data_IF_740374659559
#
_entry.id   IF_740374659559
#
_cell.length_a   1.000
_cell.length_b   1.000
_cell.length_c   1.000
_cell.angle_alpha   90.00
_cell.angle_beta   90.00
_cell.angle_gamma   90.00
#
_symmetry.space_group_name_H-M   'P 1'
#
loop_
_entity.id
_entity.type
_entity.pdbx_description
1 polymer ?
#
# COMPACT_ATOMS: atom_id res chain seq x y z
N UNK A 1 -2.36 -0.24 3.41
CA UNK A 1 -3.91 -0.18 3.77
C UNK A 1 -4.95 -0.49 2.66
N UNK A 2 -5.21 -0.14 1.48
CA UNK A 2 -6.06 -0.67 0.37
C UNK A 2 -5.87 -1.71 0.33
N UNK A 3 -4.99 -2.76 1.07
CA UNK A 3 -4.51 -4.10 0.99
C UNK A 3 -5.18 -4.50 2.08
N UNK A 4 -5.48 -3.99 3.34
CA UNK A 4 -6.33 -4.30 4.46
C UNK A 4 -7.44 -3.69 4.17
N UNK A 5 -8.41 -2.46 3.66
CA UNK A 5 -9.48 -2.53 3.30
C UNK A 5 -10.35 -3.10 2.14
N UNK A 6 -9.68 -3.52 0.69
CA UNK A 6 -9.78 -4.25 0.15
C UNK A 6 -9.51 -5.91 -0.17
N UNK A 7 -9.34 -6.06 1.19
CA UNK A 7 -8.78 -7.31 1.41
C UNK A 7 -10.04 -8.46 1.32
N UNK A 8 -9.44 -9.60 1.16
CA UNK A 8 -11.06 -10.55 1.37
C UNK A 8 -11.64 -10.97 2.29
N UNK A 9 -10.44 -10.72 3.43
CA UNK A 9 -10.71 -11.39 4.48
C UNK A 9 -11.70 -9.97 5.58
N UNK A 10 -11.59 -8.81 5.14
CA UNK A 10 -12.35 -7.80 5.29
C UNK A 10 -13.96 -7.38 4.80
N UNK A 11 -13.81 -8.01 3.27
CA UNK A 11 -14.77 -7.93 2.86
C UNK A 11 -15.89 -9.31 3.49
N UNK A 12 -15.14 -10.14 3.62
CA UNK A 12 -16.27 -11.58 4.15
C UNK A 12 -15.65 -10.86 5.84
N UNK A 13 -15.32 -10.46 6.64
CA UNK A 13 -16.01 -10.16 7.84
C UNK A 13 -17.39 -9.12 7.92
N UNK A 14 -17.26 -8.52 6.86
CA UNK A 14 -18.34 -7.12 7.14
C UNK A 14 -19.27 -8.02 6.12
N UNK A 15 -19.55 -9.30 5.33
CA UNK A 15 -20.62 -10.03 5.02
C UNK A 15 -21.10 -10.85 6.24
N UNK A 16 -20.17 -11.34 7.15
CA UNK A 16 -20.54 -12.34 7.77
C UNK A 16 -21.52 -11.46 9.25
N UNK A 17 -20.72 -10.35 9.34
CA UNK A 17 -21.49 -9.34 10.40
C UNK A 17 -22.80 -8.48 10.03
N UNK A 18 -22.68 -8.49 9.12
CA UNK A 18 -24.28 -8.36 8.28
C UNK A 18 -25.14 -9.41 8.48
N UNK A 19 -24.84 -11.14 7.98
CA UNK A 19 -25.53 -11.80 8.88
C UNK A 19 -26.11 -12.36 10.02
N UNK A 20 -24.54 -11.71 10.91
CA UNK A 20 -25.05 -12.21 12.61
C UNK A 20 -26.06 -11.09 12.66
N UNK A 21 -26.29 -10.02 12.30
CA UNK A 21 -26.85 -8.84 12.44
C UNK A 21 -28.33 -9.48 12.66
N UNK A 22 -28.85 -10.26 10.87
CA UNK A 22 -29.85 -10.41 10.77
C UNK A 22 -30.50 -11.73 11.56
N UNK A 23 -29.16 -12.37 11.67
CA UNK A 23 -29.32 -13.71 12.45
C UNK A 23 -30.03 -13.27 13.96
N UNK A 24 -29.67 -12.38 14.49
CA UNK A 24 -29.67 -12.07 15.58
C UNK A 24 -31.18 -11.09 16.48
N UNK A 25 -31.70 -10.96 14.93
CA UNK A 25 -33.23 -10.13 14.63
C UNK A 25 -34.54 -11.21 14.64
N UNK A 26 -33.90 -12.55 13.97
CA UNK A 26 -34.80 -13.13 13.57
C UNK A 26 -35.00 -13.82 15.13
N UNK A 27 -33.88 -14.63 15.57
CA UNK A 27 -33.63 -15.72 16.98
C UNK A 27 -34.18 -14.55 18.18
N UNK A 28 -34.49 -13.52 18.01
CA UNK A 28 -35.31 -12.88 19.16
C UNK A 28 -36.54 -12.66 19.09
N UNK A 29 -37.29 -13.54 18.07
CA UNK A 29 -38.86 -13.56 17.92
C UNK A 29 -39.05 -14.96 17.62
N UNK A 30 -38.19 -15.64 17.13
CA UNK A 30 -38.75 -17.48 17.00
C UNK A 30 -38.32 -18.27 17.82
N UNK A 31 -38.87 -19.04 18.66
CA UNK A 31 -37.91 -20.08 19.32
C UNK A 31 -37.69 -21.68 18.69
N UNK A 32 -36.96 -21.29 17.40
CA UNK A 32 -36.24 -22.08 16.38
C UNK A 32 -35.00 -22.41 17.08
N UNK A 33 -35.13 -24.02 16.95
CA UNK A 33 -33.79 -24.02 17.60
C UNK A 33 -32.64 -24.42 16.41
N UNK A 34 -33.59 -24.51 14.73
CA UNK A 34 -32.26 -24.30 13.84
C UNK A 34 -32.16 -23.07 13.61
N UNK A 35 -32.41 -21.64 13.59
CA UNK A 35 -32.01 -20.10 13.57
C UNK A 35 -30.97 -19.92 15.09
N UNK A 36 -31.34 -20.68 15.86
CA UNK A 36 -30.04 -20.73 17.00
C UNK A 36 -29.21 -21.46 17.03
N UNK A 37 -28.91 -22.46 16.42
CA UNK A 37 -27.68 -22.90 15.36
C UNK A 37 -27.05 -22.60 14.61
N UNK A 38 -27.66 -21.83 13.56
CA UNK A 38 -27.23 -21.10 12.73
C UNK A 38 -26.77 -19.46 13.41
N UNK A 39 -27.57 -18.86 14.10
CA UNK A 39 -26.73 -17.82 14.52
C UNK A 39 -25.67 -18.19 15.28
N UNK A 40 -24.79 -19.45 16.20
CA UNK A 40 -23.97 -19.92 17.00
C UNK A 40 -22.74 -19.96 15.62
N UNK A 41 -23.09 -20.55 14.45
CA UNK A 41 -22.34 -20.82 13.71
C UNK A 41 -21.73 -19.44 13.00
N UNK A 42 -22.79 -18.69 13.03
CA UNK A 42 -22.06 -17.53 12.00
C UNK A 42 -21.20 -16.50 13.13
N UNK A 43 -21.57 -16.90 14.58
CA UNK A 43 -21.00 -16.43 15.72
C UNK A 43 -19.53 -16.64 15.42
N UNK A 44 -19.40 -17.95 15.25
CA UNK A 44 -17.45 -18.55 15.40
C UNK A 44 -17.54 -18.13 14.12
N UNK A 45 -17.33 -18.24 12.99
CA UNK A 45 -17.27 -17.41 12.27
C UNK A 45 -16.65 -15.92 12.12
N UNK A 46 -17.57 -15.45 12.53
CA UNK A 46 -16.94 -14.09 12.76
C UNK A 46 -15.50 -13.73 13.91
N UNK A 47 -15.80 -14.71 14.68
CA UNK A 47 -14.69 -14.40 15.52
C UNK A 47 -13.84 -15.24 14.96
N UNK A 48 -13.89 -16.68 14.22
CA UNK A 48 -12.33 -16.64 13.40
C UNK A 48 -11.75 -15.58 12.17
N UNK A 49 -13.30 -15.02 11.90
CA UNK A 49 -12.68 -14.27 10.57
C UNK A 49 -11.90 -12.70 11.29
N UNK A 50 -12.05 -12.59 12.41
CA UNK A 50 -11.94 -11.14 12.98
C UNK A 50 -10.53 -11.70 13.99
N UNK A 51 -10.03 -13.17 14.37
CA UNK A 51 -8.55 -13.56 14.82
C UNK A 51 -7.81 -13.07 13.29
N UNK A 52 -8.29 -14.26 12.03
CA UNK A 52 -7.05 -13.43 11.18
C UNK A 52 -6.84 -12.67 10.30
N UNK A 53 -7.97 -11.44 10.76
CA UNK A 53 -7.67 -10.32 10.10
C UNK A 53 -6.74 -9.74 11.39
N UNK A 54 -6.90 -9.91 12.85
CA UNK A 54 -5.97 -9.18 14.11
C UNK A 54 -4.90 -10.02 13.49
N UNK A 55 -3.92 -10.91 13.61
CA UNK A 55 -2.88 -11.49 13.26
C UNK A 55 -2.72 -10.84 11.89
N UNK A 56 -3.40 -10.57 10.74
CA UNK A 56 -2.94 -9.60 9.55
C UNK A 56 -2.38 -8.08 10.00
N UNK A 57 -3.00 -7.79 11.27
CA UNK A 57 -2.84 -6.57 11.18
C UNK A 57 -1.82 -6.30 12.09
N UNK A 58 -1.26 -7.56 12.81
CA UNK A 58 0.09 -7.66 13.90
C UNK A 58 1.25 -7.77 13.25
N UNK A 59 0.69 -8.22 11.65
CA UNK A 59 2.37 -8.02 10.47
C UNK A 59 3.11 -6.92 10.53
N UNK A 60 4.41 -6.91 11.30
CA UNK A 60 5.06 -5.85 10.93
C UNK A 60 4.82 -5.18 9.86
N UNK A 61 5.01 -5.84 8.83
CA UNK A 61 4.50 -5.33 7.42
C UNK A 61 3.25 -3.97 6.97
N UNK A 62 2.32 -4.34 8.16
CA UNK A 62 0.86 -3.53 8.54
C UNK A 62 1.18 -2.23 9.67
N UNK A 63 1.96 -2.88 10.70
CA UNK A 63 1.81 -2.37 11.71
C UNK A 63 3.04 -0.65 11.31
N UNK A 64 2.36 0.37 11.29
CA UNK A 64 3.01 1.39 10.91
C UNK A 64 3.09 1.37 9.75
N UNK A 65 2.21 1.16 8.93
CA UNK A 65 1.81 1.45 7.72
C UNK A 65 0.96 3.25 7.28
N UNK A 66 1.24 3.93 6.56
CA UNK A 66 0.57 5.31 6.98
C UNK A 66 -0.29 5.46 5.73
N UNK A 67 -1.81 5.62 6.35
CA UNK A 67 -2.43 5.71 5.42
C UNK A 67 -3.00 7.09 4.92
N UNK A 68 -2.24 7.34 3.61
CA UNK A 68 -2.58 9.09 3.38
C UNK A 68 -3.74 9.73 3.50
N UNK A 69 -4.69 8.58 2.76
CA UNK A 69 -5.91 9.65 3.03
C UNK A 69 -6.58 9.94 4.33
N UNK A 70 -6.34 9.13 5.53
CA UNK A 70 -5.89 9.88 6.92
C UNK A 70 -5.30 10.77 6.86
N UNK A 71 -4.30 10.62 6.94
CA UNK A 71 -3.29 11.56 7.54
C UNK A 71 -3.37 13.15 6.71
N UNK A 72 -3.48 13.16 5.54
CA UNK A 72 -3.84 14.20 4.64
C UNK A 72 -5.01 14.05 3.76
N UNK A 73 -6.01 14.50 4.36
CA UNK A 73 -7.60 14.59 3.83
C UNK A 73 -7.56 15.40 3.06
N UNK A 74 -6.54 16.53 2.94
CA UNK A 74 -7.16 17.66 2.00
C UNK A 74 -6.83 16.96 0.46
N UNK A 75 -6.11 15.74 0.22
CA UNK A 75 -5.63 15.16 -0.99
C UNK A 75 -6.95 14.45 -1.40
N UNK A 76 -8.30 14.44 -0.88
CA UNK A 76 -9.19 13.78 -1.23
C UNK A 76 -10.15 15.05 -2.56
N UNK A 77 -10.70 14.62 -3.31
CA UNK A 77 -12.22 15.46 -3.59
C UNK A 77 -13.42 15.23 -2.74
N UNK A 78 -14.50 16.32 -3.28
CA UNK A 78 -15.59 16.43 -2.20
C UNK A 78 -16.48 15.43 -2.38
N UNK A 79 -16.29 13.97 -3.34
CA UNK A 79 -17.09 12.82 -3.07
C UNK A 79 -16.06 11.76 -2.49
N UNK A 80 -14.87 11.93 -1.71
CA UNK A 80 -13.91 11.24 -1.26
C UNK A 80 -12.79 10.45 -2.39
N UNK A 81 -12.80 10.92 -3.22
CA UNK A 81 -11.69 10.24 -4.41
C UNK A 81 -10.38 10.72 -4.03
N UNK A 82 -9.60 9.78 -4.46
CA UNK A 82 -8.17 10.36 -4.19
C UNK A 82 -7.98 11.27 -5.13
N UNK A 83 -7.28 12.39 -5.03
CA UNK A 83 -6.74 13.57 -6.16
C UNK A 83 -5.62 13.11 -6.30
N UNK A 84 -4.53 13.33 -5.01
CA UNK A 84 -3.26 13.19 -4.59
C UNK A 84 -2.35 14.49 -4.57
N UNK A 85 -1.13 14.26 -4.80
CA UNK A 85 -0.31 15.45 -3.93
C UNK A 85 -0.06 16.64 -4.98
N UNK A 86 -0.25 17.76 -5.30
CA UNK A 86 0.50 18.74 -6.61
C UNK A 86 1.52 18.66 -6.25
N UNK A 87 2.67 17.99 -5.05
CA UNK A 87 4.03 18.35 -5.33
C UNK A 87 4.67 17.52 -4.23
N UNK A 88 5.21 16.52 -4.61
CA UNK A 88 6.39 15.15 -3.84
C UNK A 88 7.63 15.82 -3.90
N UNK A 89 8.47 16.21 -2.53
CA UNK A 89 9.91 16.61 -2.34
C UNK A 89 10.32 15.52 -1.48
N UNK A 90 11.09 14.80 -2.00
CA UNK A 90 12.10 14.08 -0.97
C UNK A 90 13.44 13.23 -1.00
N UNK A 91 14.14 12.92 -0.23
CA UNK A 91 15.24 11.77 0.36
C UNK A 91 15.10 10.37 0.23
N UNK A 92 14.78 9.71 -0.45
CA UNK A 92 14.56 8.82 -0.02
C UNK A 92 15.70 7.81 -0.06
N UNK A 93 15.32 6.47 1.00
CA UNK A 93 16.38 5.81 1.46
C UNK A 93 16.98 4.78 0.27
N UNK A 94 18.22 4.21 0.40
CA UNK A 94 18.87 3.67 -0.61
C UNK A 94 19.50 2.74 -0.24
N UNK A 95 18.53 1.63 0.08
CA UNK A 95 18.55 0.34 0.85
C UNK A 95 18.57 -0.52 -0.49
N UNK A 96 19.31 -1.76 -0.65
CA UNK A 96 19.24 -3.10 -1.32
C UNK A 96 18.59 -3.97 -1.23
N UNK A 97 17.33 -4.43 -1.63
CA UNK A 97 16.38 -5.86 -1.35
C UNK A 97 17.45 -6.84 -1.02
N UNK A 98 18.58 -7.01 -0.90
CA UNK A 98 19.81 -8.14 -0.51
C UNK A 98 19.96 -8.06 0.67
N UNK A 99 19.67 -6.36 1.00
CA UNK A 99 20.15 -6.39 2.44
C UNK A 99 19.53 -7.61 3.50
N UNK A 100 19.46 -8.27 4.47
CA UNK A 100 19.03 -8.82 5.27
C UNK A 100 17.98 -8.53 6.26
N UNK A 101 17.80 -6.88 6.04
CA UNK A 101 16.25 -6.17 6.40
C UNK A 101 15.07 -6.65 5.59
N UNK A 102 15.32 -7.30 4.40
CA UNK A 102 14.06 -7.29 3.70
C UNK A 102 13.90 -8.84 3.77
N UNK A 103 12.78 -8.79 4.53
CA UNK A 103 12.20 -10.54 4.66
C UNK A 103 11.71 -11.05 3.02
N UNK A 104 11.44 -12.57 2.88
CA UNK A 104 10.97 -12.73 1.27
C UNK A 104 9.69 -12.43 1.10
N UNK A 105 8.90 -12.27 2.32
CA UNK A 105 7.93 -11.88 2.32
C UNK A 105 7.00 -10.52 1.80
N UNK A 106 8.06 -9.50 2.38
CA UNK A 106 8.00 -8.44 1.94
C UNK A 106 8.87 -7.91 0.71
N UNK A 107 9.86 -8.65 0.25
CA UNK A 107 10.17 -9.02 -1.32
C UNK A 107 8.63 -9.55 -2.16
N UNK A 108 8.27 -10.45 -2.21
CA UNK A 108 6.88 -10.98 -2.79
C UNK A 108 5.69 -9.44 -2.87
N UNK A 109 5.61 -9.00 -1.77
CA UNK A 109 4.89 -8.48 -1.53
C UNK A 109 5.39 -6.95 -2.76
N UNK A 110 6.32 -6.12 -2.47
CA UNK A 110 7.23 -5.36 -3.09
C UNK A 110 7.05 -5.84 -4.88
N UNK A 111 7.58 -6.70 -5.14
CA UNK A 111 7.22 -7.38 -6.79
C UNK A 111 5.87 -6.93 -7.33
N UNK A 112 5.12 -7.79 -6.47
CA UNK A 112 3.58 -7.87 -6.89
C UNK A 112 3.04 -6.39 -6.91
N UNK A 113 3.18 -4.93 -5.96
CA UNK A 113 2.68 -3.79 -5.79
C UNK A 113 3.36 -2.89 -6.28
N UNK A 114 4.97 -3.45 -7.03
CA UNK A 114 5.92 -2.32 -7.81
C UNK A 114 6.49 -2.53 -9.03
N UNK A 115 5.61 -3.29 -9.72
CA UNK A 115 5.94 -4.07 -11.04
C UNK A 115 7.00 -3.36 -11.74
N UNK A 116 7.41 -2.34 -11.43
CA UNK A 116 8.26 -1.35 -12.62
C UNK A 116 9.59 -1.60 -11.57
N UNK A 117 10.09 -1.97 -10.18
CA UNK A 117 11.06 -2.55 -9.99
C UNK A 117 11.35 -4.00 -9.66
N UNK A 118 11.80 -4.09 -10.74
CA UNK A 118 11.48 -5.36 -10.88
C UNK A 118 13.21 -6.44 -10.72
N UNK A 119 13.64 -7.33 -10.30
CA UNK A 119 14.74 -7.69 -9.93
C UNK A 119 16.03 -7.14 -8.87
N UNK A 120 15.73 -7.00 -7.55
CA UNK A 120 16.22 -6.41 -6.53
C UNK A 120 16.05 -5.06 -6.49
N UNK A 121 14.94 -4.42 -5.93
CA UNK A 121 14.73 -3.84 -5.73
C UNK A 121 15.70 -2.55 -4.73
N UNK A 122 16.20 -1.71 -5.15
CA UNK A 122 16.45 -0.25 -4.00
C UNK A 122 15.19 0.49 -3.77
N UNK A 123 15.42 0.72 -2.47
CA UNK A 123 14.18 1.45 -1.64
C UNK A 123 13.36 2.49 -2.59
N UNK A 124 14.90 3.06 -3.39
CA UNK A 124 14.54 4.23 -3.72
C UNK A 124 13.73 4.45 -5.32
N UNK A 125 13.61 3.22 -5.76
CA UNK A 125 13.41 2.73 -6.90
C UNK A 125 11.39 2.62 -6.84
N UNK A 126 11.41 2.23 -4.99
CA UNK A 126 10.26 2.09 -4.68
C UNK A 126 9.44 3.24 -4.27
N UNK A 127 10.17 4.08 -3.94
CA UNK A 127 9.20 5.46 -3.57
C UNK A 127 8.92 6.01 -4.87
N UNK A 128 9.92 5.71 -5.40
CA UNK A 128 9.95 6.53 -7.16
C UNK A 128 8.33 5.85 -7.79
N UNK A 129 8.18 4.86 -8.00
CA UNK A 129 7.41 3.85 -8.07
C UNK A 129 5.81 4.11 -7.38
N UNK A 130 5.82 4.92 -5.72
CA UNK A 130 4.86 4.84 -5.06
C UNK A 130 4.64 6.51 -5.31
N UNK A 131 5.67 7.06 -5.57
CA UNK A 131 5.56 8.78 -5.83
C UNK A 131 4.83 9.24 -7.27
N UNK A 132 4.81 8.46 -8.04
CA UNK A 132 3.90 8.20 -9.28
C UNK A 132 2.11 7.52 -9.25
N UNK A 133 1.94 7.11 -8.23
CA UNK A 133 0.83 7.00 -7.72
C UNK A 133 0.09 8.00 -7.09
N UNK A 134 0.81 8.74 -6.10
CA UNK A 134 0.58 9.49 -5.28
C UNK A 134 0.20 11.04 -5.57
N UNK A 135 1.12 11.41 -6.67
CA UNK A 135 1.18 12.90 -7.01
C UNK A 135 -0.60 12.53 -8.29
N UNK A 136 -1.04 13.80 -7.90
CA UNK A 136 -2.14 14.28 -8.88
C UNK A 136 -1.79 14.81 -10.50
N UNK A 137 -2.40 14.43 -11.32
CA UNK A 137 -2.54 14.78 -13.02
C UNK A 137 -2.06 16.53 -12.54
N UNK A 138 -0.69 16.47 -13.09
CA UNK A 138 -0.16 17.90 -13.63
C UNK A 138 0.16 18.81 -12.34
N UNK A 139 0.95 17.73 -11.51
CA UNK A 139 1.65 17.35 -10.78
C UNK A 139 3.05 17.60 -10.58
N UNK A 140 3.46 17.57 -9.82
CA UNK A 140 5.45 17.56 -9.77
C UNK A 140 5.84 16.48 -8.37
N UNK A 141 7.32 15.98 -9.43
CA UNK A 141 7.51 14.85 -8.49
C UNK A 141 9.38 15.58 -8.18
N UNK A 142 9.84 15.69 -6.92
CA UNK A 142 11.74 16.03 -7.29
C UNK A 142 12.23 14.97 -5.76
N UNK A 143 13.17 14.49 -6.37
CA UNK A 143 13.39 13.57 -5.77
C UNK A 143 15.36 13.30 -5.86
N UNK A 144 15.64 13.43 -4.88
CA UNK A 144 17.51 13.31 -4.87
C UNK A 144 17.40 11.80 -4.87
N UNK A 145 18.39 11.23 -5.54
CA UNK A 145 18.37 9.50 -5.81
C UNK A 145 19.60 9.56 -6.20
N UNK A 146 20.25 7.89 -5.95
CA UNK A 146 21.38 7.82 -6.98
C UNK A 146 21.57 7.66 -8.60
N UNK A 147 22.74 8.43 -9.10
CA UNK A 147 23.12 8.50 -10.55
C UNK A 147 22.92 6.96 -11.22
N UNK A 148 23.33 6.46 -10.26
CA UNK A 148 22.94 5.18 -10.82
C UNK A 148 21.78 4.80 -11.72
N UNK A 149 20.73 5.51 -11.53
CA UNK A 149 19.38 5.62 -11.65
C UNK A 149 19.20 5.68 -13.09
N UNK A 150 20.27 6.35 -13.77
CA UNK A 150 20.37 6.98 -15.22
C UNK A 150 21.04 5.47 -15.75
N UNK A 151 21.63 4.82 -15.54
CA UNK A 151 22.90 3.55 -16.18
C UNK A 151 22.19 2.20 -15.79
N UNK A 152 22.15 1.94 -15.05
CA UNK A 152 21.75 0.79 -14.89
C UNK A 152 20.54 0.12 -15.41
N UNK A 153 20.98 -1.16 -16.11
CA UNK A 153 19.44 -1.82 -16.61
C UNK A 153 18.35 -2.32 -15.68
N UNK A 154 18.49 -2.53 -14.73
CA UNK A 154 17.17 -2.37 -13.33
C UNK A 154 16.02 -1.34 -13.47
N UNK A 155 16.15 -0.06 -14.06
CA UNK A 155 15.62 1.01 -13.70
C UNK A 155 14.93 1.37 -15.29
N UNK A 156 15.25 0.81 -16.20
CA UNK A 156 15.29 0.81 -17.59
C UNK A 156 13.09 0.79 -17.46
N UNK A 157 12.72 0.48 -17.01
CA UNK A 157 11.17 0.34 -17.01
C UNK A 157 10.50 1.41 -16.47
N UNK A 158 11.33 1.82 -15.25
CA UNK A 158 10.86 3.22 -14.43
C UNK A 158 11.36 4.64 -15.58
N UNK A 159 12.60 4.30 -15.63
CA UNK A 159 13.01 5.38 -16.94
C UNK A 159 12.00 5.94 -17.97
N UNK A 160 11.38 4.60 -18.46
CA UNK A 160 10.48 4.60 -19.62
C UNK A 160 9.06 5.03 -19.07
N UNK A 161 8.47 4.56 -18.13
CA UNK A 161 7.87 5.43 -17.34
C UNK A 161 7.38 6.53 -17.49
N UNK A 162 8.47 7.33 -16.62
CA UNK A 162 8.74 9.28 -16.66
C UNK A 162 8.81 9.60 -17.67
N UNK A 163 9.82 9.31 -18.88
CA UNK A 163 9.71 9.67 -20.18
C UNK A 163 8.25 9.71 -21.18
N UNK A 164 7.58 8.81 -20.44
CA UNK A 164 6.34 8.54 -21.09
C UNK A 164 5.12 9.28 -20.37
N UNK A 165 5.03 9.74 -19.44
CA UNK A 165 3.94 9.84 -18.63
C UNK A 165 4.12 11.97 -18.34
N UNK A 166 5.26 11.96 -18.08
CA UNK A 166 5.89 13.36 -17.70
C UNK A 166 6.33 14.39 -18.72
N UNK A 167 5.94 15.45 -18.67
CA UNK A 167 5.89 16.13 -20.08
C UNK A 167 7.21 17.25 -19.89
N UNK A 168 7.80 17.64 -18.47
CA UNK A 168 8.54 18.27 -18.33
C UNK A 168 9.65 17.54 -17.34
N UNK A 169 10.64 17.29 -17.75
CA UNK A 169 11.98 16.37 -17.29
C UNK A 169 13.52 17.39 -17.11
N UNK A 170 14.01 17.44 -15.48
CA UNK A 170 15.48 17.76 -15.69
C UNK A 170 15.93 17.22 -14.97
N UNK A 171 17.26 16.87 -15.05
CA UNK A 171 17.71 15.89 -14.22
C UNK A 171 19.33 16.78 -13.78
N UNK A 172 19.52 16.81 -12.47
CA UNK A 172 20.80 17.40 -12.01
C UNK A 172 21.76 16.68 -11.97
N UNK A 173 22.59 16.47 -12.39
CA UNK A 173 23.60 15.06 -12.13
C UNK A 173 25.16 15.75 -11.36
N UNK A 174 25.00 15.77 -9.77
CA UNK A 174 26.01 16.25 -9.24
C UNK A 174 27.50 15.66 -9.00
N UNK A 175 28.24 16.10 -9.38
CA UNK A 175 30.01 15.31 -9.53
C UNK A 175 30.24 15.39 -7.99
N UNK A 176 29.85 15.80 -7.17
CA UNK A 176 30.36 16.16 -5.73
C UNK A 176 29.11 15.29 -4.59
N UNK A 177 29.73 15.29 -3.76
CA UNK A 177 29.21 14.24 -2.62
C UNK A 177 28.20 15.38 -1.99
N UNK A 178 26.60 15.13 -2.08
CA UNK A 178 25.80 16.19 -1.92
C UNK A 178 25.48 16.07 -0.17
N UNK A 179 25.94 14.65 0.55
CA UNK A 179 25.87 14.38 1.84
C UNK A 179 27.09 13.84 2.19
N UNK A 180 27.82 14.16 3.11
CA UNK A 180 29.15 13.86 4.16
C UNK A 180 28.88 12.37 4.38
N UNK A 181 27.82 11.74 5.13
CA UNK A 181 27.69 10.14 5.08
C UNK A 181 26.45 9.81 4.48
N UNK A 182 26.85 9.47 3.67
CA UNK A 182 25.86 8.37 2.32
C UNK A 182 26.27 7.34 1.90
#
# INVERSE_FOLDING_TARGET
FDDIVSSPELKQLKLLEKELKKASQISLFEDDTIERIRYEQVQKQVKEAKKKLGVRLKNPMYSGGMEWRMEFPEILGDNGEFIGFDLLIGNPPYIFSKNQSFTEEMKTYYMKTYPMNHYQANTFGLFLELAFSLVKKGGGISFIIPNTFLMINQYKTLRHYILNNFNELTFINSKERIFDEA
#
